data_IF_424494613652
#
_entry.id   IF_424494613652
#
_cell.length_a   1.000
_cell.length_b   1.000
_cell.length_c   1.000
_cell.angle_alpha   90.00
_cell.angle_beta   90.00
_cell.angle_gamma   90.00
#
_symmetry.space_group_name_H-M   'P 1'
#
loop_
_entity.id
_entity.type
_entity.pdbx_description
1 polymer ?
#
# COMPACT_ATOMS: atom_id res chain seq x y z
N UNK A 1 -58.70 19.65 -13.73
CA UNK A 1 -58.16 20.13 -14.40
C UNK A 1 -56.65 20.41 -14.36
N UNK A 2 -55.53 19.09 -14.58
CA UNK A 2 -54.55 18.73 -14.47
C UNK A 2 -53.86 18.57 -15.39
N UNK A 3 -52.97 19.56 -15.98
CA UNK A 3 -52.27 19.49 -17.59
C UNK A 3 -51.29 18.93 -17.03
N UNK A 4 -50.82 17.34 -17.21
CA UNK A 4 -49.27 16.90 -17.66
C UNK A 4 -48.30 17.38 -18.56
N UNK A 5 -47.66 17.87 -18.39
CA UNK A 5 -46.70 18.26 -19.39
C UNK A 5 -45.99 17.37 -19.87
N UNK A 6 -45.20 16.19 -20.18
CA UNK A 6 -44.64 15.30 -20.07
C UNK A 6 -43.13 16.14 -21.45
N UNK A 7 -42.15 16.11 -21.36
CA UNK A 7 -41.33 16.89 -22.15
C UNK A 7 -39.65 15.26 -22.50
N UNK A 8 -40.35 15.03 -23.56
CA UNK A 8 -39.24 14.10 -23.86
C UNK A 8 -37.59 15.00 -24.28
N UNK A 9 -36.92 14.50 -23.95
CA UNK A 9 -35.42 14.76 -24.72
C UNK A 9 -35.13 14.18 -25.74
N UNK A 10 -34.79 15.27 -26.84
CA UNK A 10 -34.19 14.76 -28.35
C UNK A 10 -32.52 14.70 -28.32
N UNK A 11 -32.57 13.28 -28.53
CA UNK A 11 -31.54 13.04 -28.90
C UNK A 11 -30.37 13.13 -30.13
N UNK A 12 -29.26 14.22 -29.85
CA UNK A 12 -28.54 14.43 -30.90
C UNK A 12 -27.48 13.78 -31.44
N UNK A 13 -27.57 13.42 -32.42
CA UNK A 13 -26.51 12.35 -33.37
C UNK A 13 -25.62 13.09 -33.89
N UNK A 14 -24.46 12.93 -33.15
CA UNK A 14 -23.16 13.43 -33.89
C UNK A 14 -22.46 12.41 -34.69
N UNK A 15 -22.28 12.50 -36.08
CA UNK A 15 -21.54 11.61 -37.10
C UNK A 15 -20.14 11.98 -36.86
N UNK A 16 -19.35 11.01 -36.34
CA UNK A 16 -17.96 11.44 -36.35
C UNK A 16 -17.37 10.57 -37.68
N UNK A 17 -16.63 11.19 -38.36
CA UNK A 17 -16.74 10.87 -39.83
C UNK A 17 -14.97 9.99 -39.46
N UNK A 18 -15.42 8.89 -39.84
CA UNK A 18 -14.06 7.60 -40.32
C UNK A 18 -13.27 8.42 -41.51
N UNK A 19 -11.68 8.47 -40.95
CA UNK A 19 -10.93 8.76 -42.14
C UNK A 19 -10.35 7.19 -42.06
N UNK A 20 -10.01 7.32 -43.95
CA UNK A 20 -9.22 5.66 -44.60
C UNK A 20 -7.78 5.42 -44.02
N UNK A 21 -6.99 4.42 -43.79
CA UNK A 21 -6.23 4.18 -43.61
C UNK A 21 -5.81 3.02 -44.61
N UNK A 22 -4.68 3.64 -46.12
CA UNK A 22 -4.42 3.37 -46.60
C UNK A 22 -3.25 1.96 -46.54
N UNK A 23 -3.10 1.50 -48.11
CA UNK A 23 -2.74 0.00 -48.33
C UNK A 23 -0.97 0.31 -48.18
N UNK A 24 -0.57 -0.52 -47.49
CA UNK A 24 0.82 -1.39 -47.85
C UNK A 24 2.02 -0.78 -48.76
N UNK A 25 3.28 -0.95 -47.44
CA UNK A 25 4.46 -1.38 -48.99
C UNK A 25 4.87 -2.45 -47.95
N UNK A 26 4.95 -3.46 -48.66
CA UNK A 26 6.59 -4.74 -48.42
C UNK A 26 7.62 -4.19 -48.67
N UNK A 27 8.68 -4.19 -47.91
CA UNK A 27 10.06 -4.55 -47.99
C UNK A 27 10.60 -5.14 -47.48
N UNK A 28 11.83 -6.01 -48.14
CA UNK A 28 12.75 -6.86 -47.85
C UNK A 28 13.74 -6.85 -46.70
N UNK A 29 14.07 -8.12 -46.10
CA UNK A 29 15.46 -7.88 -45.58
C UNK A 29 16.88 -7.38 -46.03
N UNK A 30 17.79 -7.08 -45.63
CA UNK A 30 19.07 -7.57 -45.22
C UNK A 30 19.66 -7.08 -44.20
N UNK A 31 21.10 -7.72 -43.29
CA UNK A 31 21.62 -7.73 -42.16
C UNK A 31 22.78 -6.74 -42.17
N UNK A 32 23.62 -6.43 -40.75
CA UNK A 32 24.94 -6.05 -40.14
C UNK A 32 25.00 -4.67 -40.23
N UNK A 33 25.05 -3.95 -39.05
CA UNK A 33 26.13 -4.64 -38.30
C UNK A 33 26.39 -3.50 -37.14
N UNK A 34 27.18 -4.43 -35.93
CA UNK A 34 27.54 -3.69 -34.82
C UNK A 34 27.89 -2.32 -34.27
N UNK A 35 27.63 -1.88 -33.33
CA UNK A 35 28.70 -0.69 -32.30
C UNK A 35 27.57 -0.77 -31.61
N UNK A 36 28.59 -1.11 -30.34
CA UNK A 36 28.97 -1.12 -28.66
C UNK A 36 28.46 -0.20 -27.75
N UNK A 37 28.05 -0.46 -26.33
CA UNK A 37 27.79 0.61 -25.49
C UNK A 37 27.05 0.36 -24.13
N UNK A 38 27.12 -0.80 -23.79
CA UNK A 38 27.46 -1.01 -22.27
C UNK A 38 26.61 -0.04 -21.19
N UNK A 39 26.10 -0.81 -20.94
CA UNK A 39 25.51 -0.78 -19.20
C UNK A 39 25.55 -2.41 -18.53
N UNK A 40 26.46 -3.17 -17.92
CA UNK A 40 26.63 -4.02 -17.06
C UNK A 40 25.67 -3.78 -15.72
N UNK A 41 25.09 -5.15 -15.75
CA UNK A 41 24.36 -5.59 -14.49
C UNK A 41 24.69 -7.17 -14.54
N UNK A 42 25.12 -6.97 -13.57
CA UNK A 42 25.31 -8.52 -12.81
C UNK A 42 24.59 -9.13 -12.88
N UNK A 43 24.28 -10.03 -13.62
CA UNK A 43 23.38 -11.57 -13.45
C UNK A 43 23.98 -12.29 -13.17
N UNK A 44 24.62 -12.86 -11.72
CA UNK A 44 24.83 -14.15 -11.54
C UNK A 44 24.34 -15.15 -11.83
N UNK A 45 24.83 -16.35 -12.86
CA UNK A 45 24.51 -17.54 -13.20
C UNK A 45 24.35 -18.46 -12.44
N UNK A 46 23.39 -19.44 -13.01
CA UNK A 46 23.03 -20.53 -12.60
C UNK A 46 23.87 -22.07 -11.99
N UNK A 47 24.12 -22.75 -11.22
CA UNK A 47 24.56 -24.08 -11.43
C UNK A 47 23.40 -24.73 -11.32
N UNK A 48 23.41 -25.54 -12.47
CA UNK A 48 22.73 -26.84 -12.59
C UNK A 48 22.84 -27.79 -11.20
N UNK A 49 21.82 -28.28 -10.62
CA UNK A 49 21.98 -29.73 -9.96
C UNK A 49 20.84 -30.03 -10.24
N UNK A 50 20.51 -31.58 -10.64
CA UNK A 50 19.88 -32.30 -10.11
C UNK A 50 18.29 -32.45 -9.99
N UNK A 51 17.35 -32.52 -11.28
CA UNK A 51 16.21 -33.43 -11.90
C UNK A 51 16.13 -34.82 -11.16
N UNK A 52 15.29 -34.52 -10.02
CA UNK A 52 15.13 -36.18 -9.48
C UNK A 52 13.13 -36.03 -9.49
N UNK A 53 13.47 -37.41 -10.13
CA UNK A 53 11.89 -37.87 -10.28
C UNK A 53 10.93 -37.53 -9.34
N UNK A 54 9.78 -37.59 -9.41
CA UNK A 54 8.86 -37.50 -8.01
C UNK A 54 7.53 -37.14 -8.31
N UNK A 55 6.83 -38.44 -9.06
CA UNK A 55 5.47 -39.45 -8.86
C UNK A 55 4.39 -38.23 -9.05
N UNK A 56 3.80 -38.48 -10.49
CA UNK A 56 2.10 -38.49 -10.36
C UNK A 56 1.15 -38.78 -10.23
N UNK A 57 0.61 -37.85 -9.56
CA UNK A 57 -0.95 -38.66 -8.96
C UNK A 57 -2.32 -37.82 -9.58
N UNK A 58 -2.77 -38.90 -9.64
CA UNK A 58 -4.43 -38.20 -9.85
C UNK A 58 -4.95 -37.41 -11.20
N UNK A 59 -4.83 -38.48 -12.15
CA UNK A 59 -6.15 -38.13 -13.32
C UNK A 59 -7.16 -38.22 -12.39
N UNK A 60 -7.90 -37.18 -12.60
CA UNK A 60 -9.59 -37.26 -12.51
C UNK A 60 -9.98 -37.50 -13.92
N UNK A 61 -10.70 -38.64 -13.82
CA UNK A 61 -11.33 -38.57 -15.46
C UNK A 61 -12.86 -38.95 -15.31
N UNK A 62 -13.35 -37.16 -15.32
CA UNK A 62 -14.84 -37.08 -15.12
C UNK A 62 -15.93 -37.56 -16.51
N UNK A 63 -15.62 -38.97 -16.61
CA UNK A 63 -16.50 -39.49 -17.66
C UNK A 63 -17.99 -39.24 -17.18
N UNK A 64 -18.28 -37.80 -17.72
CA UNK A 64 -20.13 -37.16 -17.48
C UNK A 64 -20.28 -37.56 -19.12
N UNK A 65 -21.27 -38.35 -19.15
CA UNK A 65 -22.32 -38.56 -20.35
C UNK A 65 -22.59 -37.84 -21.45
N UNK A 66 -22.73 -38.24 -22.24
CA UNK A 66 -23.92 -37.77 -23.47
C UNK A 66 -23.78 -39.04 -24.94
N UNK A 67 -25.00 -39.46 -25.08
CA UNK A 67 -25.09 -40.35 -26.29
C UNK A 67 -25.91 -39.53 -27.00
N UNK A 68 -26.13 -39.29 -28.21
CA UNK A 68 -27.50 -39.58 -29.27
C UNK A 68 -26.94 -40.72 -30.02
N UNK A 69 -27.96 -41.48 -29.26
CA UNK A 69 -28.24 -42.55 -30.51
C UNK A 69 -28.51 -42.34 -31.94
N UNK A 70 -27.97 -42.62 -33.06
CA UNK A 70 -27.90 -42.50 -34.55
C UNK A 70 -28.30 -43.95 -34.56
N UNK A 71 -30.02 -44.10 -34.44
CA UNK A 71 -30.38 -44.81 -35.08
C UNK A 71 -29.64 -45.52 -36.39
N UNK A 72 -29.01 -46.05 -36.66
CA UNK A 72 -28.57 -46.19 -38.31
C UNK A 72 -29.58 -47.67 -38.11
N UNK A 73 -30.73 -47.29 -38.97
CA UNK A 73 -31.57 -47.96 -39.01
C UNK A 73 -30.39 -49.74 -39.89
N UNK A 74 -30.70 -50.24 -39.72
CA UNK A 74 -30.46 -51.60 -40.21
C UNK A 74 -30.58 -51.62 -41.41
N UNK A 75 -30.42 -51.88 -42.56
CA UNK A 75 -30.90 -51.96 -44.07
C UNK A 75 -30.70 -53.84 -43.55
N UNK A 76 -31.89 -53.80 -43.70
CA UNK A 76 -31.84 -55.98 -43.51
C UNK A 76 -31.40 -56.07 -44.70
N UNK A 77 -29.83 -56.55 -44.97
CA UNK A 77 -29.64 -57.35 -46.08
C UNK A 77 -30.33 -58.11 -46.51
N UNK A 78 -31.30 -58.26 -47.95
CA UNK A 78 -32.47 -59.32 -48.31
C UNK A 78 -31.57 -60.54 -48.59
N UNK A 79 -32.19 -61.31 -47.31
CA UNK A 79 -31.32 -62.77 -47.50
C UNK A 79 -31.91 -63.03 -48.98
N UNK A 80 -30.74 -63.75 -49.94
CA UNK A 80 -30.79 -64.54 -51.02
C UNK A 80 -31.83 -65.32 -51.01
N UNK A 81 -33.03 -64.73 -51.66
CA UNK A 81 -33.75 -66.07 -52.04
C UNK A 81 -33.01 -66.73 -53.19
N UNK A 82 -33.10 -68.22 -53.55
CA UNK A 82 -32.59 -68.76 -54.32
C UNK A 82 -33.86 -69.18 -55.01
N UNK A 83 -33.54 -69.09 -56.24
CA UNK A 83 -34.63 -69.32 -57.36
C UNK A 83 -34.81 -68.55 -58.24
N UNK A 84 -34.91 -68.21 -59.30
CA UNK A 84 -35.48 -68.56 -60.53
C UNK A 84 -34.63 -68.58 -61.68
N UNK A 85 -34.32 -69.96 -62.11
CA UNK A 85 -33.91 -70.74 -63.25
C UNK A 85 -34.54 -69.52 -64.99
N UNK A 86 -34.46 -68.70 -65.30
CA UNK A 86 -34.80 -67.87 -65.75
C UNK A 86 -33.88 -67.15 -67.40
N UNK A 87 -33.44 -67.81 -68.37
CA UNK A 87 -32.95 -66.88 -69.77
C UNK A 87 -32.16 -65.66 -69.48
N UNK A 88 -30.74 -66.52 -68.89
CA UNK A 88 -29.68 -66.31 -69.51
C UNK A 88 -29.21 -65.72 -70.86
N UNK A 89 -29.75 -64.29 -71.56
CA UNK A 89 -29.77 -64.00 -72.80
C UNK A 89 -27.83 -63.41 -72.84
N UNK A 90 -27.36 -64.17 -72.79
CA UNK A 90 -25.41 -64.21 -72.76
C UNK A 90 -25.34 -62.88 -73.92
N UNK A 91 -25.43 -61.81 -72.82
CA UNK A 91 -24.69 -60.22 -73.01
C UNK A 91 -23.49 -60.80 -73.48
N UNK A 92 -22.97 -61.31 -74.61
CA UNK A 92 -21.55 -61.75 -74.86
C UNK A 92 -21.18 -61.69 -75.88
N UNK A 93 -20.61 -60.32 -76.15
CA UNK A 93 -20.23 -59.48 -77.44
C UNK A 93 -19.56 -58.38 -77.09
N UNK A 94 -18.51 -57.70 -77.64
CA UNK A 94 -17.34 -57.11 -77.45
C UNK A 94 -17.90 -55.78 -77.24
N UNK A 95 -19.28 -55.60 -77.51
CA UNK A 95 -19.62 -54.23 -76.94
C UNK A 95 -19.87 -54.02 -74.98
N UNK A 96 -20.61 -55.58 -75.06
CA UNK A 96 -20.62 -55.58 -73.63
C UNK A 96 -19.22 -55.65 -72.75
N UNK A 97 -18.47 -56.19 -73.51
CA UNK A 97 -16.88 -56.36 -72.88
C UNK A 97 -16.11 -54.76 -72.40
N UNK A 98 -16.79 -53.86 -73.41
CA UNK A 98 -16.24 -52.53 -73.42
C UNK A 98 -16.95 -51.86 -73.18
N UNK A 99 -18.44 -51.80 -72.57
CA UNK A 99 -19.30 -51.15 -71.29
C UNK A 99 -18.88 -51.64 -69.70
N UNK A 100 -18.44 -52.91 -69.53
CA UNK A 100 -17.92 -52.81 -68.62
C UNK A 100 -16.56 -52.20 -68.06
N UNK A 101 -15.65 -52.52 -69.04
CA UNK A 101 -14.18 -52.11 -68.86
C UNK A 101 -14.72 -50.35 -68.65
N UNK A 102 -15.48 -49.48 -69.38
CA UNK A 102 -16.33 -48.08 -69.31
C UNK A 102 -16.32 -48.20 -67.30
N UNK A 103 -17.28 -48.59 -67.24
CA UNK A 103 -17.86 -49.02 -65.78
C UNK A 103 -16.76 -49.33 -64.85
N UNK A 104 -15.86 -50.05 -65.30
CA UNK A 104 -14.89 -50.30 -63.80
C UNK A 104 -14.33 -49.31 -63.60
N UNK A 105 -13.70 -48.10 -64.72
CA UNK A 105 -12.83 -47.13 -64.59
C UNK A 105 -13.47 -46.21 -64.22
N UNK A 106 -14.95 -45.89 -64.32
CA UNK A 106 -15.96 -45.14 -63.56
C UNK A 106 -16.08 -45.29 -62.13
N UNK A 107 -16.03 -46.73 -61.58
CA UNK A 107 -15.91 -47.07 -60.18
C UNK A 107 -14.96 -46.74 -59.60
N UNK A 108 -13.43 -46.88 -60.57
CA UNK A 108 -12.42 -46.46 -59.57
C UNK A 108 -12.14 -45.23 -59.56
N UNK A 109 -12.09 -44.35 -60.57
CA UNK A 109 -12.79 -42.79 -60.54
C UNK A 109 -13.44 -42.58 -59.28
N UNK A 110 -15.10 -42.63 -59.18
CA UNK A 110 -15.52 -42.87 -57.83
C UNK A 110 -14.84 -43.57 -56.27
N UNK A 111 -14.15 -44.52 -56.76
CA UNK A 111 -13.42 -44.87 -55.19
C UNK A 111 -12.24 -43.69 -55.17
N UNK A 112 -11.31 -43.07 -56.29
CA UNK A 112 -10.62 -42.04 -55.90
C UNK A 112 -10.82 -40.74 -55.52
N UNK A 113 -11.81 -40.14 -56.16
CA UNK A 113 -13.12 -39.53 -55.23
C UNK A 113 -13.19 -39.39 -54.03
N UNK A 114 -14.21 -41.03 -53.43
CA UNK A 114 -14.34 -41.22 -52.24
C UNK A 114 -13.09 -40.86 -51.61
N UNK A 115 -11.47 -41.21 -51.58
CA UNK A 115 -10.92 -41.54 -50.74
C UNK A 115 -10.31 -39.95 -50.76
N UNK A 116 -10.06 -39.11 -51.43
CA UNK A 116 -10.05 -37.82 -51.54
C UNK A 116 -11.04 -36.98 -50.60
N UNK A 117 -12.31 -37.50 -50.47
CA UNK A 117 -13.22 -36.53 -50.31
C UNK A 117 -13.46 -37.14 -48.14
N UNK A 118 -12.43 -38.05 -48.34
CA UNK A 118 -12.39 -38.88 -47.16
C UNK A 118 -11.38 -38.60 -46.20
N UNK A 119 -10.18 -37.91 -46.69
CA UNK A 119 -8.81 -37.34 -46.66
C UNK A 119 -9.43 -35.88 -46.29
N UNK A 120 -10.57 -35.03 -46.91
CA UNK A 120 -10.44 -33.70 -46.75
C UNK A 120 -11.92 -33.88 -45.58
N UNK A 121 -12.51 -34.40 -45.11
CA UNK A 121 -13.63 -34.32 -44.28
C UNK A 121 -12.66 -34.94 -42.94
N UNK A 122 -11.79 -35.73 -43.12
CA UNK A 122 -10.58 -36.24 -41.94
C UNK A 122 -9.64 -34.38 -41.37
N UNK A 123 -9.64 -34.13 -42.68
CA UNK A 123 -8.69 -32.75 -42.55
C UNK A 123 -9.54 -31.78 -41.56
N UNK A 124 -11.29 -31.58 -42.33
CA UNK A 124 -11.72 -30.64 -41.72
C UNK A 124 -12.20 -30.72 -40.51
N UNK A 125 -12.46 -32.21 -39.86
CA UNK A 125 -12.79 -32.64 -38.76
C UNK A 125 -11.95 -31.82 -37.51
N UNK A 126 -10.49 -32.18 -37.85
CA UNK A 126 -9.28 -32.01 -37.19
C UNK A 126 -9.05 -30.41 -36.85
N UNK A 127 -9.45 -29.66 -37.80
CA UNK A 127 -9.84 -28.25 -37.75
C UNK A 127 -11.40 -27.60 -36.75
N UNK A 128 -12.21 -28.34 -36.81
CA UNK A 128 -13.39 -28.01 -36.43
C UNK A 128 -13.09 -28.48 -34.99
N UNK A 129 -12.35 -29.19 -34.22
CA UNK A 129 -11.84 -29.70 -32.82
C UNK A 129 -10.46 -28.75 -32.43
N UNK A 130 -9.72 -28.44 -33.34
CA UNK A 130 -8.63 -27.72 -32.92
C UNK A 130 -9.39 -26.41 -32.76
N UNK A 131 -10.27 -25.93 -33.43
CA UNK A 131 -11.19 -24.09 -33.03
C UNK A 131 -12.60 -24.29 -31.97
N UNK A 132 -12.59 -25.49 -31.46
CA UNK A 132 -13.53 -25.95 -30.42
C UNK A 132 -12.61 -25.69 -29.24
N UNK A 133 -11.03 -26.19 -29.33
CA UNK A 133 -10.11 -25.93 -27.79
C UNK A 133 -9.84 -24.32 -28.17
N UNK A 134 -9.85 -23.89 -29.08
CA UNK A 134 -9.54 -22.77 -28.79
C UNK A 134 -10.58 -21.65 -28.23
N UNK A 135 -11.67 -21.72 -29.10
CA UNK A 135 -13.12 -21.37 -28.32
C UNK A 135 -12.96 -21.57 -26.61
N UNK A 136 -12.53 -23.04 -26.58
CA UNK A 136 -12.77 -23.08 -25.07
C UNK A 136 -11.63 -22.24 -24.12
N UNK A 137 -10.30 -22.53 -24.47
CA UNK A 137 -9.60 -21.52 -23.96
C UNK A 137 -9.97 -20.23 -23.97
N UNK A 138 -10.29 -19.50 -25.15
CA UNK A 138 -10.62 -18.06 -24.82
C UNK A 138 -12.09 -17.60 -23.90
N UNK A 139 -12.63 -18.28 -24.20
CA UNK A 139 -13.96 -18.53 -22.90
C UNK A 139 -13.17 -18.46 -21.97
N UNK A 140 -12.41 -19.67 -21.33
CA UNK A 140 -11.76 -19.39 -19.97
C UNK A 140 -10.75 -17.91 -19.64
N UNK A 141 -10.46 -17.45 -20.19
CA UNK A 141 -9.47 -16.35 -20.15
C UNK A 141 -10.55 -15.15 -19.87
N UNK A 142 -11.56 -15.08 -21.17
CA UNK A 142 -12.07 -14.32 -20.60
C UNK A 142 -13.15 -14.19 -19.53
N UNK A 143 -13.68 -15.12 -18.60
CA UNK A 143 -14.00 -15.68 -17.77
C UNK A 143 -13.29 -14.85 -16.34
N UNK A 144 -11.94 -15.35 -16.68
CA UNK A 144 -10.61 -15.06 -15.89
C UNK A 144 -10.27 -13.71 -15.70
N UNK A 145 -10.35 -12.61 -16.55
CA UNK A 145 -10.17 -11.63 -17.21
C UNK A 145 -11.92 -10.60 -16.70
N UNK A 146 -12.63 -11.06 -16.84
CA UNK A 146 -13.65 -10.41 -15.99
C UNK A 146 -14.10 -10.60 -14.73
N UNK A 147 -13.56 -11.69 -14.18
CA UNK A 147 -12.96 -12.07 -12.88
C UNK A 147 -12.14 -10.55 -12.03
N UNK A 148 -11.59 -10.42 -12.70
CA UNK A 148 -10.06 -9.51 -11.89
C UNK A 148 -10.75 -8.49 -12.47
N UNK A 149 -11.42 -7.42 -13.45
CA UNK A 149 -12.26 -6.39 -13.75
C UNK A 149 -13.27 -6.10 -12.73
N UNK A 150 -13.76 -6.87 -12.03
CA UNK A 150 -14.86 -7.20 -11.15
C UNK A 150 -14.22 -6.78 -9.63
N UNK A 151 -13.24 -7.40 -9.69
CA UNK A 151 -12.15 -7.17 -8.16
C UNK A 151 -11.80 -6.04 -8.50
N UNK A 152 -11.10 -5.61 -9.18
CA UNK A 152 -10.59 -4.13 -9.72
C UNK A 152 -11.88 -2.79 -9.41
N UNK A 153 -13.42 -3.23 -10.06
CA UNK A 153 -13.89 -2.22 -9.59
C UNK A 153 -14.37 -2.48 -8.17
N UNK A 154 -14.66 -3.26 -7.42
CA UNK A 154 -14.78 -3.41 -6.18
C UNK A 154 -13.82 -2.45 -5.31
N UNK A 155 -12.70 -2.98 -5.65
CA UNK A 155 -11.88 -2.08 -4.84
C UNK A 155 -12.01 -0.44 -4.83
N UNK A 156 -12.26 -0.50 -6.58
CA UNK A 156 -11.88 1.27 -6.35
C UNK A 156 -13.10 1.73 -6.04
N UNK A 157 -14.75 1.18 -5.88
CA UNK A 157 -15.69 1.30 -5.11
C UNK A 157 -15.25 1.87 -3.73
N UNK A 158 -14.54 1.11 -3.17
CA UNK A 158 -14.03 1.43 -1.93
C UNK A 158 -13.01 2.41 -1.70
N UNK A 159 -12.47 2.62 -1.89
CA UNK A 159 -11.62 3.84 -2.34
C UNK A 159 -11.87 5.35 -3.14
N UNK A 160 -12.86 5.04 -3.40
CA UNK A 160 -14.14 6.19 -3.74
C UNK A 160 -14.72 6.02 -2.66
N UNK A 161 -15.14 5.44 -1.65
CA UNK A 161 -16.13 5.71 -0.62
C UNK A 161 -15.02 6.40 0.82
N UNK A 162 -13.74 5.83 0.87
CA UNK A 162 -13.09 6.16 1.62
C UNK A 162 -12.64 7.69 1.19
N UNK A 163 -12.23 8.04 -0.54
CA UNK A 163 -11.71 9.26 -0.13
C UNK A 163 -12.96 10.43 -0.33
N UNK A 164 -14.41 10.23 -0.48
CA UNK A 164 -15.87 10.80 -0.23
C UNK A 164 -15.51 11.15 1.41
N UNK A 165 -15.22 10.45 2.36
CA UNK A 165 -15.58 10.33 3.61
C UNK A 165 -14.61 11.85 3.97
N UNK A 166 -12.96 11.44 3.39
CA UNK A 166 -12.35 12.25 3.51
C UNK A 166 -12.41 13.85 3.57
N UNK A 167 -12.92 13.91 2.23
CA UNK A 167 -13.63 15.00 1.03
C UNK A 167 -14.84 15.51 2.37
N UNK A 168 -15.28 14.73 2.95
CA UNK A 168 -16.33 15.53 3.45
C UNK A 168 -16.00 16.39 4.71
N UNK A 169 -14.95 15.52 5.41
CA UNK A 169 -13.91 16.10 6.27
C UNK A 169 -13.09 16.94 6.37
N UNK A 170 -13.01 17.41 5.18
CA UNK A 170 -12.14 18.46 4.21
C UNK A 170 -12.74 19.84 3.99
N UNK A 171 -14.58 19.95 4.05
CA UNK A 171 -15.08 20.79 4.00
C UNK A 171 -15.00 21.83 4.87
N UNK A 172 -14.98 22.86 4.65
CA UNK A 172 -15.33 24.59 5.91
C UNK A 172 -16.97 24.53 6.59
N UNK A 173 -16.97 24.24 7.91
CA UNK A 173 -18.32 24.08 8.25
C UNK A 173 -18.79 25.33 8.27
N UNK A 174 -18.47 26.65 7.57
CA UNK A 174 -19.09 28.05 7.57
C UNK A 174 -19.31 28.08 6.08
N UNK A 175 -18.86 27.75 5.06
CA UNK A 175 -19.08 27.79 3.73
C UNK A 175 -19.42 27.03 2.90
N UNK A 176 -18.82 26.05 3.34
CA UNK A 176 -19.62 24.07 3.13
C UNK A 176 -18.73 24.07 1.83
N UNK A 177 -17.66 24.68 1.79
CA UNK A 177 -16.62 24.28 0.51
C UNK A 177 -14.90 23.58 0.83
N UNK A 178 -14.34 23.16 0.12
CA UNK A 178 -13.20 22.83 0.70
C UNK A 178 -12.04 23.61 0.82
N UNK A 179 -11.25 23.42 2.10
CA UNK A 179 -10.77 24.00 2.68
C UNK A 179 -8.91 24.12 1.51
N UNK A 180 -9.10 25.37 1.07
CA UNK A 180 -7.49 25.42 0.00
C UNK A 180 -6.35 25.97 1.22
N UNK A 181 -6.37 26.81 2.40
CA UNK A 181 -6.18 26.99 3.36
C UNK A 181 -6.81 27.14 4.48
N UNK A 182 -6.53 25.80 4.99
CA UNK A 182 -7.08 25.63 6.24
C UNK A 182 -6.37 26.52 7.70
N UNK A 183 -6.73 26.88 8.43
CA UNK A 183 -6.16 27.82 9.59
C UNK A 183 -7.11 27.11 10.99
N UNK A 184 -6.46 27.45 11.81
CA UNK A 184 -6.70 26.27 13.13
C UNK A 184 -6.45 27.13 14.29
N UNK A 185 -7.12 26.52 15.44
CA UNK A 185 -6.99 26.90 16.51
C UNK A 185 -6.75 26.09 17.82
N UNK A 186 -6.35 26.23 19.00
CA UNK A 186 -6.13 24.78 20.17
C UNK A 186 -7.76 24.30 19.98
N UNK A 187 -8.53 25.07 19.86
CA UNK A 187 -10.22 24.43 19.79
C UNK A 187 -10.87 23.52 19.24
N UNK A 188 -9.45 23.65 18.03
CA UNK A 188 -10.37 22.32 17.19
C UNK A 188 -10.78 22.54 15.83
N UNK A 189 -11.19 23.85 15.63
CA UNK A 189 -11.89 24.35 14.89
C UNK A 189 -10.71 24.30 13.38
N UNK A 190 -11.23 24.18 12.32
CA UNK A 190 -10.80 24.46 10.78
C UNK A 190 -11.47 25.25 9.89
N UNK A 191 -11.27 25.93 9.10
CA UNK A 191 -12.05 27.20 8.64
C UNK A 191 -10.62 27.46 7.22
N UNK A 192 -11.66 28.00 6.60
CA UNK A 192 -10.85 28.93 5.19
C UNK A 192 -10.35 30.38 6.03
N UNK A 193 -9.10 30.65 5.31
CA UNK A 193 -8.84 31.85 6.33
C UNK A 193 -10.03 33.10 5.72
N UNK A 194 -10.59 33.24 4.08
CA UNK A 194 -11.08 34.56 3.89
C UNK A 194 -12.42 34.22 4.89
N UNK A 195 -12.79 33.47 5.13
CA UNK A 195 -14.07 33.37 6.19
C UNK A 195 -13.48 34.05 7.34
N UNK A 196 -12.78 33.42 8.02
CA UNK A 196 -12.27 33.65 9.09
C UNK A 196 -12.04 35.25 9.67
N UNK A 197 -11.08 35.68 8.48
CA UNK A 197 -11.05 37.41 8.49
C UNK A 197 -12.07 38.45 8.59
N UNK A 198 -13.06 37.94 7.52
CA UNK A 198 -13.90 38.05 7.43
C UNK A 198 -15.37 38.09 8.90
N UNK A 199 -15.00 37.33 9.02
CA UNK A 199 -15.70 36.76 10.81
C UNK A 199 -15.15 37.83 11.91
N UNK A 200 -13.72 38.02 12.24
CA UNK A 200 -13.50 38.40 13.16
C UNK A 200 -13.53 40.19 12.92
N UNK A 201 -13.28 40.41 11.49
CA UNK A 201 -13.81 42.41 10.92
C UNK A 201 -15.31 42.48 11.49
N UNK A 202 -15.99 41.45 11.13
CA UNK A 202 -17.23 41.45 11.49
C UNK A 202 -18.19 41.10 13.27
N UNK A 203 -17.02 41.06 13.73
CA UNK A 203 -17.21 40.54 14.99
C UNK A 203 -18.08 42.12 16.23
N UNK A 204 -19.25 41.97 16.60
CA UNK A 204 -20.04 43.28 16.94
C UNK A 204 -19.18 43.69 17.79
N UNK A 205 -19.06 45.11 18.82
CA UNK A 205 -18.90 45.98 19.36
C UNK A 205 -19.26 44.89 20.65
N UNK A 206 -18.11 45.00 22.11
CA UNK A 206 -18.80 44.59 23.18
C UNK A 206 -19.60 45.76 23.89
N UNK A 207 -20.81 45.60 25.09
CA UNK A 207 -21.45 46.22 25.74
C UNK A 207 -20.41 47.30 26.64
N UNK A 208 -19.33 46.86 26.64
CA UNK A 208 -18.32 47.56 27.82
C UNK A 208 -17.17 48.49 26.64
N UNK A 209 -17.25 48.54 25.16
CA UNK A 209 -16.76 49.32 24.00
C UNK A 209 -16.80 50.78 23.67
N UNK A 210 -18.45 50.96 24.66
CA UNK A 210 -19.71 51.88 23.77
C UNK A 210 -18.90 53.56 23.85
N UNK A 211 -18.00 53.27 23.81
CA UNK A 211 -17.23 55.03 24.05
C UNK A 211 -16.40 55.52 22.70
N UNK A 212 -15.53 55.17 22.11
CA UNK A 212 -14.55 55.19 21.38
C UNK A 212 -14.66 54.69 19.81
N UNK A 213 -15.39 54.95 18.69
CA UNK A 213 -15.56 54.77 17.63
C UNK A 213 -14.22 55.43 16.79
N UNK A 214 -13.76 56.29 17.34
CA UNK A 214 -12.60 57.04 16.04
C UNK A 214 -11.29 56.63 16.53
N UNK A 215 -10.82 55.43 17.60
CA UNK A 215 -10.01 54.90 17.73
C UNK A 215 -9.42 54.10 16.61
N UNK A 216 -8.41 54.16 15.59
CA UNK A 216 -8.64 52.97 14.43
C UNK A 216 -8.42 51.15 14.99
N UNK A 217 -7.86 51.65 16.01
CA UNK A 217 -7.23 50.46 16.51
C UNK A 217 -8.52 49.66 17.24
N UNK A 218 -9.78 49.83 17.20
CA UNK A 218 -10.94 49.44 18.38
C UNK A 218 -10.88 47.82 18.04
N UNK A 219 -10.62 47.43 16.42
CA UNK A 219 -10.52 45.73 16.26
C UNK A 219 -9.26 45.41 16.94
N UNK A 220 -8.25 45.30 17.33
CA UNK A 220 -7.44 44.85 18.07
C UNK A 220 -7.73 44.46 19.27
N UNK A 221 -8.76 44.99 19.98
CA UNK A 221 -9.17 45.25 21.66
C UNK A 221 -10.55 44.15 21.54
N UNK A 222 -11.28 44.27 20.14
CA UNK A 222 -12.28 43.49 20.33
C UNK A 222 -12.33 42.00 20.83
N UNK A 223 -12.97 41.63 21.60
CA UNK A 223 -13.48 40.00 21.87
C UNK A 223 -13.64 39.39 20.83
N UNK A 224 -12.75 38.51 20.31
CA UNK A 224 -12.98 37.63 18.90
C UNK A 224 -14.05 36.60 19.91
N UNK A 225 -14.28 35.64 19.03
CA UNK A 225 -15.41 34.24 19.25
C UNK A 225 -14.95 33.35 18.53
N UNK A 226 -15.07 32.12 18.70
CA UNK A 226 -15.33 30.95 17.38
C UNK A 226 -16.42 31.00 16.62
N UNK A 227 -16.82 30.89 15.62
CA UNK A 227 -17.82 31.05 14.76
C UNK A 227 -18.77 29.66 15.22
N UNK A 228 -17.78 28.55 15.53
CA UNK A 228 -18.40 27.07 15.84
C UNK A 228 -19.21 26.87 17.84
N UNK A 229 -17.21 26.80 18.21
CA UNK A 229 -18.21 26.66 19.45
C UNK A 229 -18.16 28.20 20.41
N UNK A 230 -18.27 29.36 19.58
CA UNK A 230 -17.85 30.23 20.51
C UNK A 230 -17.15 30.90 21.43
N UNK A 231 -16.21 30.09 21.56
CA UNK A 231 -14.79 29.92 22.67
C UNK A 231 -14.14 31.21 22.26
N UNK A 232 -13.73 32.24 23.26
CA UNK A 232 -12.63 33.36 22.88
C UNK A 232 -11.44 32.84 22.59
N UNK A 233 -11.27 33.56 20.84
CA UNK A 233 -10.39 33.11 20.46
C UNK A 233 -8.83 34.21 20.63
N UNK A 234 -7.52 34.43 21.37
CA UNK A 234 -6.65 35.14 22.06
C UNK A 234 -5.16 35.30 21.00
N UNK A 235 -5.32 34.28 20.12
CA UNK A 235 -4.13 34.13 19.51
C UNK A 235 -4.44 34.09 18.03
N UNK A 236 -3.45 34.18 17.24
CA UNK A 236 -3.77 34.25 15.78
C UNK A 236 -4.05 32.92 15.00
N UNK A 237 -4.31 32.60 14.53
CA UNK A 237 -5.26 31.32 13.71
C UNK A 237 -3.81 30.90 13.26
N UNK A 238 -3.36 29.62 13.08
CA UNK A 238 -2.16 28.58 12.78
C UNK A 238 -2.29 27.73 11.54
N UNK A 239 -1.73 28.06 10.44
CA UNK A 239 -1.92 27.33 9.16
C UNK A 239 -1.55 25.71 9.55
N UNK A 240 -2.57 25.38 8.81
CA UNK A 240 -2.43 23.65 8.98
C UNK A 240 -2.14 23.20 7.42
N UNK A 241 -0.55 22.98 7.70
CA UNK A 241 -0.02 22.48 6.21
C UNK A 241 -0.32 21.31 6.09
N UNK A 242 -0.12 20.62 7.01
CA UNK A 242 -0.46 18.79 6.81
C UNK A 242 -1.96 19.17 5.62
N UNK A 243 -3.15 19.71 7.04
CA UNK A 243 -4.31 19.85 6.03
C UNK A 243 -4.29 20.20 5.11
N UNK A 244 -3.53 21.05 4.42
CA UNK A 244 -3.21 21.98 2.87
C UNK A 244 -2.64 21.20 2.11
N UNK A 245 -1.77 20.11 2.32
CA UNK A 245 -1.09 18.81 1.48
C UNK A 245 -2.18 18.17 1.23
N UNK A 246 -3.32 17.48 2.21
CA UNK A 246 -4.09 16.43 1.80
C UNK A 246 -5.34 16.80 1.05
N UNK A 247 -6.05 18.28 1.33
CA UNK A 247 -6.83 19.06 0.30
C UNK A 247 -6.21 19.28 -1.44
N UNK A 248 -4.75 19.63 -1.20
CA UNK A 248 -4.07 19.23 -2.69
C UNK A 248 -4.16 17.94 -3.05
N UNK A 249 -4.00 17.46 -2.65
CA UNK A 249 -3.94 16.34 -2.92
C UNK A 249 -4.81 14.95 -3.05
N UNK A 250 -6.14 15.56 -2.12
CA UNK A 250 -7.64 15.18 -3.23
C UNK A 250 -8.05 15.96 -4.46
N UNK A 251 -7.61 17.41 -4.33
CA UNK A 251 -8.15 18.10 -5.24
C UNK A 251 -7.23 17.18 -6.78
N UNK A 252 -5.87 16.96 -6.49
CA UNK A 252 -4.80 16.07 -7.47
C UNK A 252 -5.55 15.35 -8.29
N UNK A 253 -6.41 14.19 -6.72
CA UNK A 253 -6.50 13.04 -7.62
C UNK A 253 -7.93 13.19 -8.23
N UNK A 254 -8.83 14.11 -8.37
CA UNK A 254 -10.13 14.29 -9.17
C UNK A 254 -9.26 15.38 -10.28
N UNK A 255 -8.40 15.99 -10.42
CA UNK A 255 -8.17 16.67 -11.77
C UNK A 255 -7.55 15.66 -12.42
N UNK A 256 -8.03 15.81 -13.96
CA UNK A 256 -8.09 14.78 -15.38
C UNK A 256 -6.07 14.82 -14.97
N UNK A 257 -5.68 13.47 -15.41
CA UNK A 257 -4.31 13.84 -16.00
C UNK A 257 -3.79 14.92 -16.81
N UNK A 258 -3.25 16.00 -17.15
CA UNK A 258 -2.83 17.43 -17.76
C UNK A 258 -3.27 18.48 -17.33
N UNK A 259 -4.08 18.44 -16.56
CA UNK A 259 -4.34 19.91 -16.10
C UNK A 259 -3.13 20.82 -15.22
N UNK A 260 -2.51 21.89 -15.48
CA UNK A 260 -1.59 22.26 -14.61
C UNK A 260 -2.11 22.92 -13.30
N UNK A 261 -1.43 22.73 -12.49
CA UNK A 261 -2.05 22.78 -11.49
C UNK A 261 -2.03 25.06 -11.23
N UNK A 262 -3.09 25.70 -11.37
CA UNK A 262 -3.05 27.17 -11.27
C UNK A 262 -2.14 27.78 -9.77
N UNK A 263 -0.91 28.17 -10.30
CA UNK A 263 -0.11 28.75 -9.75
C UNK A 263 -1.06 30.05 -9.33
N UNK A 264 -1.38 29.82 -8.04
CA UNK A 264 -1.81 31.32 -7.07
C UNK A 264 -0.68 32.00 -7.37
N UNK A 265 -0.54 33.59 -7.22
CA UNK A 265 0.64 34.45 -6.76
C UNK A 265 1.20 34.50 -5.52
N UNK A 266 2.38 34.50 -5.00
CA UNK A 266 3.05 34.97 -3.49
C UNK A 266 1.56 35.96 -2.90
N UNK A 267 0.94 35.31 -1.98
CA UNK A 267 0.25 36.77 -1.01
C UNK A 267 0.81 37.89 -0.09
N UNK A 268 0.53 38.76 -0.46
CA UNK A 268 0.78 40.00 -1.04
C UNK A 268 1.00 41.04 0.41
N UNK A 269 -0.02 40.37 1.45
CA UNK A 269 -0.30 40.90 2.74
C UNK A 269 -0.28 39.98 4.44
N UNK A 270 -0.14 39.85 5.55
CA UNK A 270 -0.48 39.23 6.08
C UNK A 270 -1.78 39.65 6.55
N UNK A 271 -2.87 38.48 6.51
CA UNK A 271 -4.07 38.12 6.33
C UNK A 271 -4.48 38.89 8.00
N UNK A 272 -3.51 38.44 8.89
CA UNK A 272 -4.60 39.21 10.45
C UNK A 272 -3.68 40.08 10.86
N UNK A 273 -3.32 41.22 9.49
CA UNK A 273 -2.24 42.43 10.19
C UNK A 273 -4.09 43.25 11.08
N UNK A 274 -3.70 43.89 11.80
CA UNK A 274 -5.16 44.78 12.56
C UNK A 274 -6.22 44.31 13.17
N UNK A 275 -5.84 42.52 13.28
CA UNK A 275 -7.19 42.04 13.69
C UNK A 275 -6.75 41.35 15.38
N UNK A 276 -5.32 40.89 15.44
CA UNK A 276 -4.89 40.24 16.39
C UNK A 276 -3.50 41.19 16.80
N UNK A 277 -3.05 41.49 17.84
CA UNK A 277 -1.78 42.06 18.95
C UNK A 277 -1.09 41.16 18.10
N UNK A 278 0.18 41.88 17.65
CA UNK A 278 1.63 41.21 17.22
C UNK A 278 2.26 40.89 18.49
N UNK A 279 2.35 39.62 18.86
CA UNK A 279 3.02 39.45 20.02
C UNK A 279 4.28 39.46 20.34
N UNK A 280 5.41 39.67 19.31
CA UNK A 280 6.60 40.20 19.49
C UNK A 280 6.90 41.76 19.82
N UNK A 281 5.73 42.17 20.17
CA UNK A 281 6.18 43.66 21.02
C UNK A 281 5.86 43.62 22.53
N UNK A 282 6.04 42.58 23.14
CA UNK A 282 6.20 42.00 24.71
C UNK A 282 7.43 42.28 25.08
N UNK A 283 8.41 41.90 24.37
CA UNK A 283 10.03 41.58 24.77
C UNK A 283 11.02 42.83 24.30
N UNK A 284 10.74 43.90 23.77
CA UNK A 284 11.31 45.46 24.42
C UNK A 284 11.46 45.85 25.60
N UNK A 285 10.10 45.61 26.30
CA UNK A 285 9.57 46.90 27.38
C UNK A 285 10.37 46.01 29.09
N UNK A 286 11.61 44.97 28.90
CA UNK A 286 11.70 44.39 30.06
C UNK A 286 13.66 44.92 30.08
N UNK A 287 14.05 45.86 29.11
CA UNK A 287 15.59 46.80 29.46
C UNK A 287 15.57 47.43 29.99
N UNK A 288 14.85 47.61 31.20
CA UNK A 288 15.26 49.18 31.78
C UNK A 288 14.71 49.28 33.45
N UNK A 289 15.64 48.51 34.02
CA UNK A 289 16.04 49.48 35.17
C UNK A 289 16.70 48.52 36.47
N UNK A 290 18.03 47.90 35.99
CA UNK A 290 19.01 47.39 36.77
C UNK A 290 20.31 48.40 36.91
N UNK A 291 19.90 49.77 37.47
CA UNK A 291 20.63 50.52 38.22
C UNK A 291 21.47 50.15 39.42
N UNK A 292 22.25 49.72 38.78
CA UNK A 292 23.66 49.28 39.78
C UNK A 292 25.26 49.25 39.58
N UNK A 293 24.95 50.68 39.52
CA UNK A 293 26.44 51.22 39.76
C UNK A 293 27.58 50.06 40.52
N UNK A 294 28.75 49.62 40.28
CA UNK A 294 29.95 49.37 40.95
C UNK A 294 31.14 49.12 40.20
N UNK A 295 32.12 49.73 39.68
CA UNK A 295 33.80 49.15 40.23
C UNK A 295 34.80 48.48 38.99
N UNK A 296 34.69 49.26 37.73
CA UNK A 296 36.18 49.35 37.38
C UNK A 296 37.19 47.76 37.74
N UNK A 297 36.70 47.17 36.62
CA UNK A 297 38.16 46.52 35.97
C UNK A 297 38.71 46.88 34.94
N UNK A 298 40.16 47.59 34.93
CA UNK A 298 41.13 47.61 34.07
C UNK A 298 41.56 46.85 33.44
N UNK A 299 41.74 46.22 32.02
CA UNK A 299 43.68 45.63 31.77
C UNK A 299 43.31 44.64 31.05
N UNK A 300 42.96 44.05 30.05
CA UNK A 300 43.20 42.61 29.44
C UNK A 300 43.46 42.13 28.17
N UNK A 301 44.07 43.00 27.58
CA UNK A 301 44.65 43.16 26.28
C UNK A 301 45.29 41.13 25.89
N UNK A 302 44.48 40.48 25.31
CA UNK A 302 44.15 39.34 24.87
C UNK A 302 43.73 39.15 23.23
N UNK A 303 44.64 40.06 22.40
CA UNK A 303 44.74 39.26 21.10
C UNK A 303 45.47 38.22 21.04
N UNK A 304 44.75 37.53 20.24
CA UNK A 304 45.53 35.86 19.68
C UNK A 304 44.23 35.04 19.37
N UNK A 305 44.25 34.54 17.69
CA UNK A 305 43.78 33.67 17.37
C UNK A 305 42.24 33.43 17.17
N UNK A 306 41.82 33.88 16.13
CA UNK A 306 41.60 33.45 15.12
C UNK A 306 41.58 31.74 14.62
N UNK A 307 40.94 30.94 13.78
CA UNK A 307 40.90 30.21 13.57
C UNK A 307 40.43 28.51 14.58
N UNK A 308 39.64 28.19 13.43
CA UNK A 308 38.87 26.55 13.71
C UNK A 308 37.54 26.82 15.70
N UNK A 309 37.07 27.41 15.75
CA UNK A 309 35.97 27.06 16.58
C UNK A 309 34.85 26.30 15.44
N UNK A 310 35.42 25.03 14.85
CA UNK A 310 34.19 24.23 14.33
C UNK A 310 33.14 24.16 14.80
N UNK A 311 32.10 24.86 14.23
CA UNK A 311 30.51 24.93 14.53
C UNK A 311 30.03 23.41 13.92
N UNK A 312 30.76 22.43 14.27
CA UNK A 312 29.80 21.10 14.17
C UNK A 312 29.01 20.70 14.91
N UNK A 313 27.99 21.41 14.63
CA UNK A 313 26.76 20.28 14.23
C UNK A 313 26.30 19.53 15.83
N UNK A 314 26.19 20.74 17.14
CA UNK A 314 25.77 19.98 18.21
C UNK A 314 23.92 20.03 17.76
N UNK A 315 23.70 19.91 16.37
CA UNK A 315 22.23 19.60 16.19
C UNK A 315 22.11 18.14 15.77
N UNK A 316 23.45 17.12 16.13
CA UNK A 316 23.43 15.61 16.26
C UNK A 316 23.33 15.38 17.71
N UNK A 317 22.72 16.07 18.91
CA UNK A 317 22.35 15.52 20.06
C UNK A 317 21.34 15.04 20.13
N UNK A 318 21.25 13.70 19.61
CA UNK A 318 20.30 12.68 19.78
C UNK A 318 19.31 12.66 20.73
N UNK A 319 18.17 13.78 20.30
CA UNK A 319 16.92 13.72 20.85
C UNK A 319 16.00 13.12 19.62
N UNK A 320 16.36 11.69 19.98
CA UNK A 320 15.66 10.24 19.18
C UNK A 320 14.75 10.25 20.24
N UNK A 321 13.72 10.94 20.07
CA UNK A 321 12.18 12.07 20.55
C UNK A 321 11.15 10.57 20.42
N UNK A 322 11.81 9.22 20.02
CA UNK A 322 10.76 8.14 19.35
C UNK A 322 10.95 7.13 21.01
N UNK A 323 12.25 7.08 21.34
CA UNK A 323 12.23 5.83 21.93
C UNK A 323 12.50 6.28 23.69
N UNK A 324 11.83 5.65 24.77
CA UNK A 324 12.14 5.69 26.35
C UNK A 324 10.89 6.78 26.65
N UNK A 325 10.98 7.23 28.20
CA UNK A 325 10.39 8.33 28.34
C UNK A 325 11.16 9.75 28.22
N UNK A 326 10.25 10.40 27.65
CA UNK A 326 10.28 11.90 27.30
C UNK A 326 11.29 12.53 28.74
N UNK A 327 12.09 13.45 28.48
CA UNK A 327 13.01 14.70 29.11
C UNK A 327 12.05 15.08 29.94
N UNK A 328 10.85 15.10 29.27
CA UNK A 328 9.66 16.07 30.71
C UNK A 328 8.88 14.97 31.49
N UNK A 329 9.32 13.78 31.22
CA UNK A 329 8.51 13.23 32.48
C UNK A 329 9.38 13.01 33.66
N UNK A 330 8.14 12.90 35.03
CA UNK A 330 8.64 13.05 36.25
C UNK A 330 9.54 11.55 36.38
N UNK A 331 10.57 12.14 36.72
CA UNK A 331 11.69 10.62 37.31
C UNK A 331 10.96 9.44 38.14
N UNK A 332 10.80 8.63 37.81
CA UNK A 332 10.27 7.01 38.20
C UNK A 332 10.16 7.04 39.79
N UNK A 333 9.81 7.02 40.29
CA UNK A 333 10.36 7.06 42.13
C UNK A 333 10.47 5.77 43.02
N UNK A 334 9.58 4.67 42.20
CA UNK A 334 9.70 3.20 42.29
C UNK A 334 10.46 2.74 42.02
N UNK A 335 10.77 1.20 42.93
CA UNK A 335 12.29 0.09 42.26
C UNK A 335 11.80 -0.39 41.08
N UNK A 336 12.93 -0.84 40.07
CA UNK A 336 12.94 -0.92 38.79
C UNK A 336 13.37 -2.88 39.54
N UNK A 337 12.48 -3.58 38.67
CA UNK A 337 12.41 -5.09 38.90
C UNK A 337 12.76 -5.70 37.64
N UNK A 338 13.52 -7.02 38.07
CA UNK A 338 13.73 -7.76 36.79
C UNK A 338 12.71 -7.64 35.99
N UNK A 339 12.67 -7.82 34.65
CA UNK A 339 11.86 -8.21 33.56
C UNK A 339 10.56 -9.52 33.61
N UNK A 340 9.79 -9.75 34.03
CA UNK A 340 9.00 -10.78 33.49
C UNK A 340 8.55 -11.06 32.63
N UNK A 341 8.13 -12.65 32.18
CA UNK A 341 7.30 -13.11 30.98
C UNK A 341 6.30 -12.56 30.60
N UNK A 342 6.23 -12.15 29.34
CA UNK A 342 5.13 -11.23 28.73
C UNK A 342 4.64 -12.13 27.40
N UNK A 343 2.96 -11.96 27.29
CA UNK A 343 2.79 -12.28 26.00
C UNK A 343 3.32 -11.69 25.05
N UNK A 344 3.58 -12.13 23.31
CA UNK A 344 4.07 -11.48 22.41
C UNK A 344 3.10 -10.59 21.79
N UNK A 345 3.45 -9.37 21.58
CA UNK A 345 2.72 -8.25 21.49
C UNK A 345 2.29 -8.35 20.01
N UNK A 346 3.06 -8.67 19.28
CA UNK A 346 2.90 -8.39 17.38
C UNK A 346 2.25 -9.90 17.25
N UNK A 347 1.07 -9.73 15.94
CA UNK A 347 0.42 -10.83 15.13
C UNK A 347 1.51 -10.78 14.27
N UNK A 348 2.30 -12.32 14.11
CA UNK A 348 3.10 -12.20 12.74
C UNK A 348 2.27 -13.93 12.20
N UNK A 349 2.31 -13.94 11.02
CA UNK A 349 1.92 -14.71 10.15
C UNK A 349 3.48 -15.44 9.42
N UNK A 350 3.03 -17.04 8.82
CA UNK A 350 4.66 -17.36 8.12
C UNK A 350 4.06 -16.85 7.01
N UNK A 351 3.00 -16.70 6.48
CA UNK A 351 2.86 -16.45 5.45
C UNK A 351 2.84 -14.75 4.77
N UNK A 352 3.17 -14.16 6.05
CA UNK A 352 3.43 -12.40 5.55
C UNK A 352 5.09 -12.16 5.01
N UNK A 353 5.80 -13.36 5.66
CA UNK A 353 6.97 -13.40 4.96
C UNK A 353 7.49 -14.29 4.04
N UNK A 354 8.06 -13.84 2.46
CA UNK A 354 8.48 -14.55 1.86
C UNK A 354 9.99 -15.53 1.72
N UNK A 355 9.91 -15.81 3.03
CA UNK A 355 11.68 -16.39 3.33
C UNK A 355 11.54 -18.28 3.65
N UNK A 356 11.38 -19.11 2.87
CA UNK A 356 11.36 -20.43 2.95
C UNK A 356 12.48 -21.30 4.78
N UNK A 357 13.34 -20.12 5.14
CA UNK A 357 14.60 -20.33 5.76
C UNK A 357 13.91 -19.54 7.29
N UNK A 358 12.78 -19.36 7.64
CA UNK A 358 12.30 -19.19 9.09
C UNK A 358 12.55 -20.25 9.42
N UNK A 359 13.07 -19.79 11.15
CA UNK A 359 12.81 -21.16 12.04
C UNK A 359 11.56 -20.35 12.57
N UNK A 360 11.48 -21.66 13.99
CA UNK A 360 10.35 -21.25 14.94
C UNK A 360 10.83 -20.34 16.15
N UNK A 361 12.23 -20.20 16.26
CA UNK A 361 12.67 -19.24 16.67
C UNK A 361 13.00 -17.65 16.06
N UNK A 362 12.95 -17.48 14.90
CA UNK A 362 12.85 -16.81 14.26
C UNK A 362 11.15 -15.75 14.62
N UNK A 363 10.54 -16.36 14.26
CA UNK A 363 8.80 -16.43 14.41
C UNK A 363 8.68 -16.12 16.34
N UNK A 364 9.30 -16.96 16.72
CA UNK A 364 9.05 -16.37 18.18
C UNK A 364 9.78 -14.68 18.48
N UNK A 365 10.89 -14.40 17.67
CA UNK A 365 11.43 -13.00 17.97
C UNK A 365 10.46 -12.34 17.48
N UNK A 366 10.04 -12.49 15.81
CA UNK A 366 9.34 -11.21 15.17
C UNK A 366 7.52 -10.99 15.86
N UNK A 367 7.18 -11.82 16.67
CA UNK A 367 6.06 -11.97 17.57
C UNK A 367 6.19 -11.07 18.30
N UNK A 368 7.46 -10.50 18.80
CA UNK A 368 7.71 -10.19 20.33
C UNK A 368 8.14 -8.61 19.88
N UNK A 369 8.29 -8.27 18.24
CA UNK A 369 8.70 -7.18 17.74
C UNK A 369 9.87 -6.70 17.61
N UNK A 370 10.53 -7.64 17.55
CA UNK A 370 11.97 -8.00 16.67
C UNK A 370 11.67 -7.76 15.72
N UNK A 371 11.66 -7.20 14.72
CA UNK A 371 12.63 -7.03 13.22
C UNK A 371 13.61 -8.30 12.20
N UNK A 372 13.49 -8.74 11.45
CA UNK A 372 14.30 -9.68 10.62
C UNK A 372 15.57 -8.93 11.02
N UNK A 373 16.05 -7.66 10.17
CA UNK A 373 17.25 -6.82 10.43
C UNK A 373 17.62 -7.22 11.62
N UNK A 374 16.95 -6.66 12.56
CA UNK A 374 17.55 -6.72 13.86
C UNK A 374 18.06 -8.43 14.33
N UNK A 375 17.20 -9.53 14.19
CA UNK A 375 17.68 -10.63 14.22
C UNK A 375 18.99 -11.23 13.52
N UNK A 376 19.26 -10.82 12.21
CA UNK A 376 20.76 -10.58 11.86
C UNK A 376 21.41 -9.39 12.24
N UNK A 377 21.68 -8.65 12.22
CA UNK A 377 22.31 -7.96 12.66
C UNK A 377 22.85 -7.99 13.91
N UNK A 378 22.20 -8.31 14.82
CA UNK A 378 22.64 -8.34 16.21
C UNK A 378 22.51 -9.65 16.78
N UNK A 379 22.15 -10.71 16.22
CA UNK A 379 22.23 -12.24 16.41
C UNK A 379 21.67 -12.36 17.27
N UNK A 380 20.30 -11.97 17.36
CA UNK A 380 19.38 -11.65 18.62
C UNK A 380 19.48 -13.17 18.91
N UNK A 381 18.69 -13.54 19.96
CA UNK A 381 18.27 -15.15 20.63
C UNK A 381 17.22 -14.80 21.58
N UNK A 382 16.04 -15.77 21.46
CA UNK A 382 15.17 -15.61 22.19
C UNK A 382 14.66 -16.89 23.09
N UNK A 383 15.13 -17.04 24.51
CA UNK A 383 14.83 -18.11 25.41
C UNK A 383 13.30 -17.48 26.35
N UNK A 384 12.50 -18.39 26.90
CA UNK A 384 11.37 -18.42 27.62
C UNK A 384 11.76 -18.11 28.62
N UNK A 385 12.53 -18.57 29.05
CA UNK A 385 13.04 -17.71 30.69
C UNK A 385 14.14 -16.33 30.91
N UNK A 386 14.60 -15.62 29.80
CA UNK A 386 15.77 -14.61 29.71
C UNK A 386 14.64 -13.44 29.05
N UNK A 387 13.95 -14.14 27.82
CA UNK A 387 13.63 -12.91 26.81
C UNK A 387 14.39 -13.09 25.56
N UNK A 388 14.45 -11.52 25.18
CA UNK A 388 14.92 -11.44 24.18
C UNK A 388 16.37 -10.78 24.14
N UNK A 389 17.32 -11.63 23.64
CA UNK A 389 19.30 -11.37 23.97
C UNK A 389 19.77 -11.06 22.37
N UNK A 390 19.81 -9.78 22.46
CA UNK A 390 20.60 -8.89 21.18
C UNK A 390 22.49 -9.35 22.01
N UNK A 391 23.58 -9.38 20.75
CA UNK A 391 24.69 -9.34 20.92
C UNK A 391 25.05 -7.54 20.44
N UNK A 392 26.18 -7.08 20.89
CA UNK A 392 26.03 -5.77 20.24
C UNK A 392 28.10 -5.21 21.00
N UNK A 393 28.58 -5.28 19.53
CA UNK A 393 30.04 -5.00 20.01
C UNK A 393 30.33 -6.23 21.32
N UNK A 394 30.14 -7.39 21.63
CA UNK A 394 30.36 -8.76 21.87
C UNK A 394 29.93 -8.52 23.13
N UNK A 395 28.91 -7.41 24.22
CA UNK A 395 28.03 -7.32 24.90
C UNK A 395 27.03 -7.88 24.70
N UNK A 396 26.59 -8.49 25.52
CA UNK A 396 24.95 -9.23 26.07
C UNK A 396 24.22 -8.93 26.57
N UNK A 397 22.86 -8.12 25.68
CA UNK A 397 22.02 -7.31 26.04
C UNK A 397 20.91 -7.83 26.38
N UNK A 398 20.13 -8.25 27.16
CA UNK A 398 19.05 -8.31 27.80
C UNK A 398 18.11 -7.93 27.65
N UNK A 399 16.94 -7.71 26.55
CA UNK A 399 15.68 -6.65 26.16
C UNK A 399 14.51 -6.40 26.30
N UNK A 400 14.43 -7.50 27.72
CA UNK A 400 12.89 -7.92 27.99
C UNK A 400 12.36 -8.93 27.26
N UNK A 401 10.76 -8.91 27.49
CA UNK A 401 10.09 -10.12 26.25
C UNK A 401 9.80 -9.59 25.24
N UNK A 402 9.60 -7.98 25.04
CA UNK A 402 8.70 -7.76 23.72
C UNK A 402 9.51 -6.23 23.77
N UNK A 403 9.23 -5.96 22.39
CA UNK A 403 10.52 -5.00 21.55
C UNK A 403 8.89 -3.93 21.23
N UNK A 404 8.85 -2.57 21.36
CA UNK A 404 7.96 -1.48 20.91
C UNK A 404 8.71 -0.91 19.99
N UNK A 405 8.80 -0.63 18.77
CA UNK A 405 9.14 0.06 17.96
C UNK A 405 9.05 1.07 17.06
N UNK A 406 9.52 2.22 16.70
CA UNK A 406 8.60 3.29 16.59
C UNK A 406 8.31 3.35 15.01
N UNK A 407 7.39 3.60 14.42
CA UNK A 407 7.05 3.41 13.45
C UNK A 407 7.66 3.63 12.13
N UNK A 408 8.51 4.39 12.51
CA UNK A 408 9.81 5.16 10.89
C UNK A 408 11.17 4.38 11.05
N UNK A 409 11.33 3.59 12.36
CA UNK A 409 12.28 2.53 12.55
C UNK A 409 11.83 1.29 11.82
N UNK A 410 12.03 1.18 10.52
CA UNK A 410 12.00 -0.80 10.17
C UNK A 410 12.76 -1.30 10.21
N UNK A 411 14.31 -1.19 10.26
CA UNK A 411 15.21 -1.88 10.57
C UNK A 411 15.69 -2.36 12.44
N UNK A 412 15.34 -1.33 13.18
CA UNK A 412 15.39 -1.65 14.81
C UNK A 412 16.75 -1.16 15.09
N UNK A 413 17.57 -0.48 14.26
CA UNK A 413 19.00 -0.06 14.34
C UNK A 413 18.92 1.54 15.57
N UNK A 414 17.82 1.79 15.13
CA UNK A 414 18.06 3.25 15.66
C UNK A 414 17.72 2.75 17.57
N UNK A 415 16.69 1.88 17.49
CA UNK A 415 16.17 1.84 18.71
C UNK A 415 17.73 0.70 19.81
N UNK A 416 18.31 0.24 18.61
CA UNK A 416 19.50 -0.41 19.40
C UNK A 416 20.72 0.34 19.65
N UNK A 417 20.41 1.52 19.50
CA UNK A 417 21.52 2.83 19.52
C UNK A 417 21.16 3.21 20.53
N UNK A 418 19.40 3.22 20.83
CA UNK A 418 19.08 4.11 22.01
C UNK A 418 19.11 3.42 23.29
N UNK A 419 19.12 1.68 22.81
CA UNK A 419 19.08 1.15 23.91
C UNK A 419 20.39 1.01 24.66
N UNK A 420 21.70 1.21 24.01
CA UNK A 420 22.97 1.37 24.41
C UNK A 420 23.44 2.90 24.92
N UNK A 421 22.67 3.80 24.53
CA UNK A 421 22.57 5.33 25.21
C UNK A 421 22.14 5.09 26.75
N UNK A 422 21.05 4.40 26.93
CA UNK A 422 19.89 4.31 28.04
C UNK A 422 20.60 3.59 29.01
N UNK A 423 21.66 2.62 28.66
CA UNK A 423 22.22 2.14 29.19
C UNK A 423 23.50 2.58 30.35
N UNK A 424 23.72 4.22 29.21
CA UNK A 424 24.92 4.25 30.46
C UNK A 424 24.59 5.73 30.84
N UNK A 425 23.15 6.04 30.57
CA UNK A 425 22.28 7.59 30.35
C UNK A 425 21.72 7.46 31.58
N UNK A 426 21.44 6.18 32.15
CA UNK A 426 19.65 5.81 33.05
C UNK A 426 20.59 3.83 33.45
N UNK A 427 21.43 4.08 33.80
CA UNK A 427 21.74 2.95 34.88
C UNK A 427 21.14 2.07 35.41
N UNK A 428 20.17 2.92 36.40
CA UNK A 428 18.88 2.82 36.97
C UNK A 428 17.57 1.56 36.78
N UNK A 429 18.03 1.87 35.11
CA UNK A 429 16.85 1.09 34.13
C UNK A 429 17.13 -0.53 33.63
N UNK A 430 18.81 -0.68 34.43
CA UNK A 430 19.53 -1.87 33.34
C UNK A 430 20.04 -2.77 34.51
N UNK A 431 20.04 -3.82 34.98
CA UNK A 431 21.09 -4.36 35.81
C UNK A 431 22.53 -4.69 34.97
N UNK A 432 23.33 -4.07 34.57
CA UNK A 432 24.52 -4.03 34.07
C UNK A 432 25.51 -4.95 34.97
N UNK A 433 26.37 -5.78 34.83
CA UNK A 433 26.97 -6.78 35.41
C UNK A 433 28.22 -6.71 34.11
N UNK A 434 29.78 -5.96 34.41
CA UNK A 434 30.75 -6.53 33.63
C UNK A 434 31.62 -7.17 33.67
N UNK A 435 31.98 -7.86 32.83
CA UNK A 435 32.77 -9.00 32.71
C UNK A 435 33.98 -8.85 32.72
N UNK A 436 35.09 -9.96 33.57
CA UNK A 436 36.72 -9.48 33.47
C UNK A 436 36.67 -9.50 31.95
N UNK A 437 35.97 -9.95 30.89
CA UNK A 437 36.48 -9.78 29.49
C UNK A 437 36.39 -8.37 29.31
N UNK A 438 36.28 -8.10 27.83
CA UNK A 438 36.39 -6.87 27.82
C UNK A 438 35.04 -6.15 27.26
N UNK A 439 33.88 -6.83 27.77
CA UNK A 439 32.78 -6.97 27.87
C UNK A 439 31.26 -6.31 29.36
N UNK A 440 30.33 -6.49 28.75
CA UNK A 440 29.47 -6.59 29.30
C UNK A 440 28.07 -6.95 29.39
N UNK A 441 27.61 -7.77 30.45
CA UNK A 441 26.25 -8.34 30.34
C UNK A 441 25.43 -7.25 30.67
N UNK A 442 24.07 -6.41 29.99
CA UNK A 442 23.36 -6.02 30.45
C UNK A 442 21.74 -6.47 30.47
N UNK A 443 20.92 -6.44 31.73
CA UNK A 443 19.48 -6.76 31.85
C UNK A 443 18.52 -5.76 32.08
N UNK A 444 17.42 -5.32 30.57
CA UNK A 444 16.67 -4.31 31.23
C UNK A 444 15.62 -4.51 32.21
N UNK A 445 15.86 -3.61 32.81
CA UNK A 445 14.99 -3.46 34.24
C UNK A 445 13.37 -3.17 33.93
N UNK A 446 12.08 -3.82 34.37
CA UNK A 446 10.79 -3.26 34.63
C UNK A 446 10.31 -2.10 35.64
N UNK A 447 9.36 -1.65 34.80
CA UNK A 447 9.18 -0.68 36.32
C UNK A 447 8.32 -1.41 37.01
N UNK A 448 8.12 -1.69 38.81
CA UNK A 448 7.57 -2.01 39.55
C UNK A 448 5.76 -2.49 38.97
N UNK A 449 5.53 -1.05 38.73
CA UNK A 449 4.00 -1.08 38.15
C UNK A 449 3.69 -1.42 37.13
N UNK A 450 4.58 -1.55 36.11
CA UNK A 450 4.01 -2.52 35.14
C UNK A 450 4.37 -4.20 34.69
N UNK A 451 4.53 -4.64 36.39
CA UNK A 451 4.74 -5.85 36.58
C UNK A 451 3.26 -6.32 36.42
N UNK A 452 2.68 -6.50 35.31
CA UNK A 452 1.33 -7.57 35.24
C UNK A 452 1.45 -8.82 35.33
N UNK A 453 1.32 -9.60 36.47
CA UNK A 453 1.29 -11.33 37.14
C UNK A 453 0.53 -12.42 35.97
N UNK A 454 1.53 -12.09 34.86
CA UNK A 454 0.76 -13.06 33.78
C UNK A 454 0.09 -14.97 34.68
N UNK A 455 -0.68 -15.47 34.73
CA UNK A 455 -0.93 -16.49 34.79
C UNK A 455 -0.84 -17.78 34.26
N UNK A 456 -0.34 -17.18 32.83
CA UNK A 456 0.12 -18.95 32.31
C UNK A 456 1.34 -18.77 31.28
N UNK A 457 2.72 -19.07 31.42
CA UNK A 457 3.55 -18.92 31.08
C UNK A 457 3.87 -19.90 29.79
N UNK A 458 3.00 -20.15 29.43
CA UNK A 458 3.09 -21.12 28.05
C UNK A 458 2.59 -20.06 26.60
N UNK A 459 3.74 -19.66 26.33
CA UNK A 459 3.84 -18.60 24.98
C UNK A 459 3.18 -19.26 23.99
N UNK A 460 3.05 -20.48 23.38
CA UNK A 460 2.72 -21.16 22.17
C UNK A 460 1.33 -21.37 22.29
N UNK A 461 0.47 -21.50 23.55
CA UNK A 461 -0.80 -21.44 23.24
C UNK A 461 -1.42 -20.15 23.23
N UNK A 462 -0.88 -19.10 23.56
CA UNK A 462 -1.42 -17.82 22.95
C UNK A 462 -1.39 -17.65 21.63
N UNK A 463 -0.59 -18.10 20.62
CA UNK A 463 -0.58 -18.12 19.46
C UNK A 463 -1.60 -19.02 18.61
N UNK A 464 -1.85 -20.17 18.97
CA UNK A 464 -3.11 -20.79 18.85
C UNK A 464 -4.25 -20.37 18.83
N UNK A 465 -4.95 -19.91 20.13
CA UNK A 465 -5.81 -19.37 20.72
C UNK A 465 -6.38 -18.23 19.83
N UNK A 466 -5.24 -17.36 19.17
CA UNK A 466 -5.85 -16.25 18.17
C UNK A 466 -5.82 -16.11 16.82
N UNK A 467 -4.90 -17.65 16.56
CA UNK A 467 -5.68 -18.13 15.15
C UNK A 467 -6.55 -18.70 14.83
N UNK A 468 -7.50 -19.14 16.08
CA UNK A 468 -8.90 -19.69 16.21
C UNK A 468 -9.89 -18.75 16.28
N UNK A 469 -9.66 -17.41 16.67
CA UNK A 469 -10.51 -16.34 16.57
C UNK A 469 -11.04 -16.06 15.58
N UNK A 470 -10.18 -15.83 14.44
CA UNK A 470 -11.14 -14.88 13.33
C UNK A 470 -11.84 -16.08 12.54
N UNK A 471 -11.89 -17.29 12.93
CA UNK A 471 -12.83 -18.06 12.35
C UNK A 471 -14.17 -18.53 12.27
N UNK A 472 -14.50 -17.73 13.31
CA UNK A 472 -15.86 -17.73 13.79
C UNK A 472 -16.30 -16.20 13.75
N UNK A 473 -15.98 -15.54 12.48
CA UNK A 473 -16.66 -14.24 12.43
C UNK A 473 -17.25 -14.03 10.84
N UNK A 474 -17.41 -15.41 10.35
CA UNK A 474 -18.08 -15.83 9.17
C UNK A 474 -19.39 -15.91 8.75
#
# INVERSE_FOLDING_TARGET
MSHILNARPTRASENVAAAPIDRGRKLRHRPQSRLSEDVEVHVTQDTQSGWRYGKNKKKDRSQSREAPQRLSRKVTTPEPLEEEQGSEKHYSGAFAAADFARMREELDTIKKHFAIAKKTINRQSKVIDDLRRDLATTQKSHCEQSRQVEKLQSLSKKSNEIISTVESNLTCQICMEMMLKPYGYVSGLHCDNRLLTEWFRAAPPSEQEMYDDDFPDALLYRKKSCPVCRATVLSRPIPLFLVKALVAAVEKSKTLPGASPRRTPPPDDDPWAGIFPDMVSSDDDWSGDDNDEDEDTEGGDMQGDEEDNSDYDDEDRWSFDGYGTDDDDEPYGGEYVESRWAPPTVDVSPDDYPYDDLTDEHMSMLRRGATMQMIELFTMTYSHEDGLKAIVDGNEIFLGYNIALHSDDETGEEYMDWVVADIYERPERWGRIDDDGEGFVASRLAREDEDEEYNTTDSEVWAADLASHDDFLF
#
